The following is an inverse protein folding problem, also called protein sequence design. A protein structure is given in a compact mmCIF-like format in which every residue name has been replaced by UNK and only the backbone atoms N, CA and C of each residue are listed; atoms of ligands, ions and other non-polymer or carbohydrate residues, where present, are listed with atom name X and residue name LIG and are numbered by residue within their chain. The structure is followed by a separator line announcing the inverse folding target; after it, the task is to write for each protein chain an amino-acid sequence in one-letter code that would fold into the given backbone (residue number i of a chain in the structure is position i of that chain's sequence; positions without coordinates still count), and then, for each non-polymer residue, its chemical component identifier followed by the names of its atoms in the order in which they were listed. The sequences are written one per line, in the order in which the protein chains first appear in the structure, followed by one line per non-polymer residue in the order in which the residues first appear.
data_IF_876101152060
#
_entry.id   IF_876101152060
#
_cell.length_a   1.000
_cell.length_b   1.000
_cell.length_c   1.000
_cell.angle_alpha   90.00
_cell.angle_beta   90.00
_cell.angle_gamma   90.00
#
_symmetry.space_group_name_H-M   'P 1'
#
loop_
_entity.id
_entity.type
_entity.pdbx_description
1 polymer ?
#
# COMPACT_ATOMS: atom_id res chain seq x y z
N UNK A 1 -23.38 24.08 10.49
CA UNK A 1 -23.03 24.80 9.72
C UNK A 1 -22.37 23.80 8.92
N UNK A 2 -23.02 23.16 7.53
CA UNK A 2 -23.15 22.47 6.86
C UNK A 2 -21.72 22.55 6.20
N UNK A 3 -20.86 21.47 6.40
CA UNK A 3 -19.21 21.77 5.98
C UNK A 3 -19.31 21.49 4.18
N UNK A 4 -18.55 22.44 3.70
CA UNK A 4 -18.21 22.23 2.26
C UNK A 4 -17.59 21.11 1.73
N UNK A 5 -18.19 20.80 0.34
CA UNK A 5 -17.83 19.78 -0.51
C UNK A 5 -15.95 19.74 -0.29
N UNK A 6 -15.49 20.21 -0.29
CA UNK A 6 -14.18 20.56 -0.20
C UNK A 6 -13.54 20.21 0.88
N UNK A 7 -14.15 20.42 2.29
CA UNK A 7 -13.95 19.86 3.89
C UNK A 7 -14.14 18.92 3.60
N UNK A 8 -15.27 18.13 2.61
CA UNK A 8 -15.90 16.95 2.73
C UNK A 8 -14.45 15.96 2.86
N UNK A 9 -14.00 16.34 1.21
CA UNK A 9 -13.02 15.87 0.58
C UNK A 9 -11.69 15.36 1.51
N UNK A 10 -11.12 16.52 1.93
CA UNK A 10 -10.18 17.09 2.49
C UNK A 10 -10.00 16.34 4.16
N UNK A 11 -11.51 16.08 4.71
CA UNK A 11 -11.99 15.28 5.95
C UNK A 11 -11.54 13.74 5.74
N UNK A 12 -11.91 13.51 4.70
CA UNK A 12 -11.38 11.60 4.14
C UNK A 12 -10.17 11.90 3.73
N UNK A 13 -9.44 12.47 3.02
CA UNK A 13 -8.05 11.96 2.77
C UNK A 13 -7.43 12.13 3.65
N UNK A 14 -7.80 13.05 5.22
CA UNK A 14 -6.71 13.13 6.43
C UNK A 14 -7.50 12.17 6.89
N UNK A 15 -8.62 11.36 6.95
CA UNK A 15 -8.80 10.25 8.07
C UNK A 15 -8.45 8.79 7.16
N UNK A 16 -8.03 8.86 5.37
CA UNK A 16 -7.37 7.84 4.82
C UNK A 16 -6.33 7.84 5.36
N UNK A 17 -5.27 9.10 5.44
CA UNK A 17 -4.04 8.91 5.72
C UNK A 17 -3.77 8.35 6.65
N UNK A 18 -4.79 8.95 8.47
CA UNK A 18 -4.62 8.38 9.50
C UNK A 18 -4.76 7.16 9.36
N UNK A 19 -5.66 6.45 9.05
CA UNK A 19 -5.75 4.90 8.83
C UNK A 19 -4.26 4.31 8.17
N UNK A 20 -3.70 4.71 6.68
CA UNK A 20 -2.82 4.36 6.25
C UNK A 20 -1.53 4.50 7.31
N UNK A 21 -1.53 5.37 8.06
CA UNK A 21 0.17 5.52 8.84
C UNK A 21 -0.34 4.47 10.18
N UNK A 22 -1.88 4.19 10.72
CA UNK A 22 -2.03 3.36 12.42
C UNK A 22 -1.71 1.81 11.86
N UNK A 23 -1.98 1.72 9.85
CA UNK A 23 -2.10 0.66 9.76
C UNK A 23 -0.61 -0.19 9.02
N UNK A 24 0.28 1.45 8.93
CA UNK A 24 1.60 0.96 8.07
C UNK A 24 2.72 0.20 9.02
N UNK A 25 2.33 0.15 10.56
CA UNK A 25 3.50 -0.51 11.32
C UNK A 25 3.08 -2.11 10.99
N UNK A 26 1.95 -2.27 11.53
CA UNK A 26 1.51 -4.17 11.25
C UNK A 26 1.27 -4.43 9.92
N UNK A 27 1.00 -3.48 8.87
CA UNK A 27 1.34 -3.61 7.27
C UNK A 27 2.86 -3.84 7.11
N UNK A 28 3.69 -3.18 7.08
CA UNK A 28 5.27 -3.08 6.63
C UNK A 28 5.46 -4.59 7.34
N UNK A 29 5.34 -5.22 8.83
CA UNK A 29 6.21 -6.58 8.78
C UNK A 29 5.81 -7.80 8.33
N UNK A 30 4.04 -7.45 7.80
CA UNK A 30 3.50 -8.59 7.27
C UNK A 30 3.17 -8.87 5.55
N UNK A 31 2.71 -7.58 5.08
CA UNK A 31 2.93 -7.18 3.51
C UNK A 31 4.23 -6.89 2.93
N UNK A 32 4.56 -6.08 3.15
CA UNK A 32 6.09 -5.15 2.81
C UNK A 32 6.94 -6.62 2.58
N UNK A 33 7.54 -7.04 4.23
CA UNK A 33 7.83 -8.16 4.64
C UNK A 33 7.95 -9.33 3.96
N UNK A 34 6.67 -10.14 3.86
CA UNK A 34 6.36 -11.30 2.69
C UNK A 34 6.72 -10.55 1.28
N UNK A 35 6.76 -9.91 0.92
CA UNK A 35 7.25 -9.39 -0.54
C UNK A 35 8.55 -9.36 -0.93
N UNK A 36 9.38 -8.91 -0.05
CA UNK A 36 10.67 -8.91 0.09
C UNK A 36 11.12 -10.13 0.43
N UNK A 37 10.29 -10.68 1.07
CA UNK A 37 10.90 -12.74 1.15
C UNK A 37 10.66 -13.17 -0.40
N UNK A 38 9.65 -13.00 -0.79
CA UNK A 38 9.00 -13.62 -1.99
C UNK A 38 10.19 -12.96 -3.42
N UNK A 39 10.26 -12.19 -3.13
CA UNK A 39 11.21 -11.31 -4.66
C UNK A 39 12.68 -11.66 -4.65
N UNK A 40 13.11 -11.83 -3.24
CA UNK A 40 14.88 -12.47 -2.89
C UNK A 40 14.56 -14.51 -3.75
N UNK A 41 13.40 -14.64 -2.62
CA UNK A 41 13.39 -16.31 -3.15
C UNK A 41 13.15 -16.38 -4.62
N UNK A 42 12.53 -15.51 -5.77
CA UNK A 42 12.66 -15.81 -7.07
C UNK A 42 13.64 -14.95 -7.80
N UNK A 43 14.83 -15.08 -6.95
CA UNK A 43 15.73 -14.62 -7.54
C UNK A 43 15.76 -12.89 -7.92
N UNK A 44 14.76 -12.15 -7.63
CA UNK A 44 14.79 -11.28 -8.49
C UNK A 44 15.37 -9.66 -7.77
N UNK A 45 16.34 -9.16 -8.73
CA UNK A 45 16.74 -7.77 -7.50
C UNK A 45 15.52 -7.19 -6.65
N UNK A 46 15.88 -7.06 -5.16
CA UNK A 46 14.98 -5.79 -4.75
C UNK A 46 15.19 -4.64 -4.79
N UNK A 47 14.20 -4.15 -5.07
CA UNK A 47 14.31 -2.62 -5.35
C UNK A 47 12.64 -2.09 -5.45
N UNK A 48 12.55 -0.96 -5.24
CA UNK A 48 11.04 -0.32 -4.73
C UNK A 48 10.07 -0.79 -6.12
N UNK A 49 10.76 -0.68 -7.67
CA UNK A 49 10.15 -1.58 -8.73
C UNK A 49 9.37 -2.60 -8.51
N UNK A 50 10.32 -3.41 -8.30
CA UNK A 50 10.10 -5.12 -7.73
C UNK A 50 9.28 -5.10 -7.08
N UNK A 51 9.03 -4.12 -5.73
CA UNK A 51 7.90 -4.28 -4.83
C UNK A 51 6.84 -4.06 -5.26
N UNK A 52 6.97 -2.76 -5.86
CA UNK A 52 5.84 -2.22 -6.51
C UNK A 52 5.06 -3.05 -7.39
N UNK A 53 5.74 -3.93 -8.51
CA UNK A 53 5.25 -4.83 -9.63
C UNK A 53 4.65 -6.01 -8.70
N UNK A 54 5.38 -6.65 -7.53
CA UNK A 54 4.61 -7.72 -7.13
C UNK A 54 3.57 -7.39 -6.29
N UNK A 55 3.21 -6.62 -5.71
CA UNK A 55 2.09 -6.28 -5.23
C UNK A 55 0.66 -5.72 -6.09
N UNK A 56 1.58 -4.91 -7.32
CA UNK A 56 0.06 -4.94 -8.17
C UNK A 56 0.35 -6.20 -8.66
N UNK A 57 0.63 -7.11 -9.20
CA UNK A 57 0.45 -8.58 -9.48
C UNK A 57 -0.27 -9.18 -8.74
N UNK A 58 -0.27 -9.62 -7.27
CA UNK A 58 -0.76 -10.02 -5.84
C UNK A 58 -2.21 -9.41 -5.95
N UNK A 59 -2.25 -8.14 -6.56
CA UNK A 59 -3.81 -7.04 -6.13
C UNK A 59 -4.29 -7.76 -7.68
N UNK A 60 -3.98 -8.04 -8.86
CA UNK A 60 -4.67 -8.57 -10.15
C UNK A 60 -4.44 -9.93 -10.25
N UNK A 61 -4.20 -10.39 -9.39
CA UNK A 61 -4.12 -12.16 -9.29
C UNK A 61 -5.72 -12.70 -8.53
N UNK A 62 -5.41 -11.64 -7.41
CA UNK A 62 -6.34 -11.84 -6.00
C UNK A 62 -6.86 -10.82 -5.55
N UNK A 63 -8.04 -10.15 -6.66
CA UNK A 63 -8.50 -8.36 -6.16
C UNK A 63 -9.39 -8.97 -5.17
N UNK A 64 -10.23 -9.82 -4.42
CA UNK A 64 -10.99 -10.36 -3.75
C UNK A 64 -10.28 -11.01 -2.54
N UNK A 65 -9.30 -11.36 -2.45
CA UNK A 65 -8.45 -11.62 -1.49
C UNK A 65 -8.40 -10.13 -0.01
N UNK A 66 -8.55 -11.60 1.34
CA UNK A 66 -8.77 -10.29 2.41
C UNK A 66 -6.99 -9.36 2.82
N UNK A 67 -5.94 -9.76 2.11
CA UNK A 67 -5.31 -8.75 2.16
C UNK A 67 -4.86 -8.20 0.67
N UNK A 68 -6.27 -7.94 0.01
CA UNK A 68 -5.96 -6.95 -1.28
C UNK A 68 -6.55 -5.51 -0.93
N UNK A 69 -7.12 -5.16 0.31
CA UNK A 69 -6.62 -3.82 0.91
C UNK A 69 -5.69 -3.49 1.61
N UNK A 70 -4.63 -4.25 2.17
CA UNK A 70 -3.01 -4.25 2.70
C UNK A 70 -2.03 -3.75 1.38
N UNK A 71 -2.74 -4.82 0.54
CA UNK A 71 -1.43 -4.43 -0.27
C UNK A 71 -1.72 -3.36 -1.36
N UNK A 72 -3.04 -2.76 -1.11
CA UNK A 72 -3.39 -1.78 -1.97
C UNK A 72 -2.89 -0.43 -0.99
N UNK A 73 -2.68 -0.55 0.23
CA UNK A 73 -1.76 0.74 1.03
C UNK A 73 -0.75 0.13 0.83
N UNK A 74 0.18 -0.57 1.06
CA UNK A 74 1.60 -0.75 0.33
C UNK A 74 1.76 -0.35 -0.89
N UNK A 75 0.84 -0.48 -1.67
CA UNK A 75 1.43 0.43 -3.21
C UNK A 75 1.58 1.87 -2.73
N UNK A 76 -0.08 2.01 -2.27
CA UNK A 76 0.00 3.76 -2.38
C UNK A 76 0.68 4.26 -1.33
N UNK A 77 1.56 3.50 -0.36
CA UNK A 77 2.79 3.80 0.73
C UNK A 77 3.87 3.90 0.12
N UNK A 78 4.40 3.39 -0.94
CA UNK A 78 5.64 2.76 -1.58
C UNK A 78 5.42 4.17 -2.82
N UNK A 79 4.45 4.30 -3.49
CA UNK A 79 4.18 5.42 -5.07
C UNK A 79 4.82 6.96 -3.99
N UNK A 80 4.29 6.97 -2.92
CA UNK A 80 4.85 8.73 -2.25
C UNK A 80 6.37 8.70 -2.29
N UNK A 81 7.38 7.35 -2.23
CA UNK A 81 8.46 7.69 -2.06
C UNK A 81 9.36 7.50 -3.39
N UNK A 82 8.33 6.78 -4.16
CA UNK A 82 8.71 6.85 -5.70
C UNK A 82 9.51 8.48 -6.66
N UNK A 83 8.36 9.15 -5.93
CA UNK A 83 8.72 10.53 -6.54
C UNK A 83 9.28 11.47 -5.79
N UNK A 84 10.15 10.82 -4.81
CA UNK A 84 11.12 11.75 -4.17
C UNK A 84 12.67 11.49 -4.96
#
# INVERSE_FOLDING_TARGET
MNKTPQEQVNNLLKKRQASIDKAAESMLSNVLGKAVISILEKGKPLSSATLLQYLQDELSDHPKSLAASWHQYAVDYLARYSEQ
#
